data_IF_994927682391
#
_entry.id   IF_994927682391
#
_cell.length_a   1.000
_cell.length_b   1.000
_cell.length_c   1.000
_cell.angle_alpha   90.00
_cell.angle_beta   90.00
_cell.angle_gamma   90.00
#
_symmetry.space_group_name_H-M   'P 1'
#
loop_
_entity.id
_entity.type
_entity.pdbx_description
1 polymer ?
#
# COMPACT_ATOMS: atom_id res chain seq x y z
N UNK A 1 -4.31 11.53 48.79
CA UNK A 1 -4.82 11.90 46.98
C UNK A 1 -3.56 11.61 46.34
N UNK A 2 -3.59 10.94 45.29
CA UNK A 2 -2.87 10.34 44.24
C UNK A 2 -2.95 11.60 43.24
N UNK A 3 -1.56 12.58 42.82
CA UNK A 3 -1.68 13.64 42.16
C UNK A 3 -1.04 12.66 40.71
N UNK A 4 -1.94 12.32 39.99
CA UNK A 4 -1.49 12.04 38.81
C UNK A 4 -1.51 13.16 37.86
N UNK A 5 0.14 13.34 37.18
CA UNK A 5 0.44 14.39 36.28
C UNK A 5 -0.03 14.08 35.19
N UNK A 6 -0.81 15.18 34.52
CA UNK A 6 -1.44 14.50 33.64
C UNK A 6 -0.27 15.20 32.19
N UNK A 7 0.82 14.17 32.28
CA UNK A 7 1.93 14.70 30.77
C UNK A 7 1.22 13.54 29.71
N UNK A 8 1.30 14.51 28.54
CA UNK A 8 0.92 13.74 27.30
C UNK A 8 2.13 12.63 27.51
N UNK A 9 1.48 11.49 26.51
CA UNK A 9 3.16 10.20 26.73
C UNK A 9 3.68 10.35 25.87
N UNK A 10 5.63 10.48 26.60
CA UNK A 10 6.30 10.54 25.11
C UNK A 10 6.20 10.40 23.99
N UNK A 11 5.64 8.94 24.18
CA UNK A 11 5.41 8.36 22.72
C UNK A 11 3.75 8.29 22.79
N UNK A 12 2.92 9.49 22.11
CA UNK A 12 1.73 9.09 21.21
C UNK A 12 1.73 7.87 20.83
N UNK A 13 0.81 7.13 21.58
CA UNK A 13 0.63 5.74 20.55
C UNK A 13 -0.43 6.27 19.47
N UNK A 14 0.73 5.29 18.33
CA UNK A 14 0.41 5.87 16.73
C UNK A 14 -1.12 5.60 16.49
N UNK A 15 -1.50 6.25 16.35
CA UNK A 15 -3.46 7.24 15.76
C UNK A 15 -3.84 5.53 15.97
N UNK A 16 -3.41 4.54 14.58
CA UNK A 16 -3.33 3.23 14.32
C UNK A 16 -3.99 2.49 15.83
N UNK A 17 -3.17 2.47 16.83
CA UNK A 17 -3.13 1.54 17.96
C UNK A 17 -4.32 2.30 18.98
N UNK A 18 -4.71 3.33 18.72
CA UNK A 18 -5.85 4.15 19.63
C UNK A 18 -7.39 3.67 18.86
N UNK A 19 -7.23 4.21 17.72
CA UNK A 19 -8.47 3.38 16.89
C UNK A 19 -9.22 1.83 17.03
N UNK A 20 -7.84 1.03 16.91
CA UNK A 20 -8.15 -0.46 17.10
C UNK A 20 -8.68 -0.42 18.24
N UNK A 21 -8.40 -0.22 19.54
CA UNK A 21 -9.06 0.06 20.79
C UNK A 21 -10.37 0.33 21.33
N UNK A 22 -10.44 1.35 20.28
CA UNK A 22 -12.05 2.02 20.93
C UNK A 22 -13.01 1.93 20.03
N UNK A 23 -13.30 0.71 19.09
CA UNK A 23 -13.98 0.12 18.11
C UNK A 23 -14.50 -1.54 18.94
N UNK A 24 -15.70 -1.15 19.53
CA UNK A 24 -16.04 -2.66 20.07
C UNK A 24 -16.15 -3.62 19.19
N UNK A 25 -15.30 -3.87 17.99
CA UNK A 25 -15.04 -4.77 17.27
C UNK A 25 -15.61 -6.52 17.85
N UNK A 26 -15.12 -6.58 18.61
CA UNK A 26 -14.56 -7.64 19.78
C UNK A 26 -16.17 -8.27 19.91
N UNK A 27 -17.49 -7.37 19.89
CA UNK A 27 -19.19 -7.82 20.30
C UNK A 27 -19.56 -8.21 19.14
N UNK A 28 -18.90 -7.70 17.72
CA UNK A 28 -19.87 -7.85 16.38
C UNK A 28 -19.26 -9.24 15.51
N UNK A 29 -17.71 -9.07 15.62
CA UNK A 29 -17.23 -10.13 14.63
C UNK A 29 -16.54 -11.40 15.73
N UNK A 30 -16.70 -12.25 14.89
CA UNK A 30 -15.99 -13.63 15.39
C UNK A 30 -14.60 -13.10 15.44
N UNK A 31 -13.69 -13.89 15.91
CA UNK A 31 -12.16 -13.95 16.29
C UNK A 31 -11.53 -13.83 14.81
N UNK A 32 -11.54 -14.98 13.93
CA UNK A 32 -11.46 -14.72 12.17
C UNK A 32 -11.41 -13.79 11.76
N UNK A 33 -13.02 -12.98 11.87
CA UNK A 33 -12.91 -12.11 11.51
C UNK A 33 -12.94 -10.51 11.77
N UNK A 34 -13.00 -10.83 13.07
CA UNK A 34 -11.87 -9.27 13.65
C UNK A 34 -10.56 -9.41 13.11
N UNK A 35 -9.73 -10.70 12.89
CA UNK A 35 -8.32 -10.34 12.37
C UNK A 35 -8.16 -9.91 10.81
N UNK A 36 -9.41 -9.93 10.23
CA UNK A 36 -9.98 -9.50 8.65
C UNK A 36 -10.34 -8.18 8.47
N UNK A 37 -10.56 -7.82 9.68
CA UNK A 37 -11.64 -6.34 9.76
C UNK A 37 -9.96 -5.48 9.78
N UNK A 38 -9.22 -6.14 11.40
CA UNK A 38 -8.61 -5.45 11.64
C UNK A 38 -7.31 -4.92 10.41
N UNK A 39 -7.08 -6.24 9.62
CA UNK A 39 -5.88 -6.02 8.33
C UNK A 39 -6.60 -5.09 7.45
N UNK A 40 -7.71 -5.27 7.06
CA UNK A 40 -8.40 -4.12 5.96
C UNK A 40 -8.15 -2.92 6.41
N UNK A 41 -8.65 -2.67 7.74
CA UNK A 41 -8.55 -1.19 8.13
C UNK A 41 -6.86 -0.67 7.81
N UNK A 42 -5.69 -1.80 8.51
CA UNK A 42 -4.66 -1.33 8.27
C UNK A 42 -3.86 -0.99 7.04
N UNK A 43 -4.69 -2.03 5.53
CA UNK A 43 -4.09 -1.48 4.34
C UNK A 43 -4.85 -0.22 4.29
N UNK A 44 -6.08 -0.08 4.28
CA UNK A 44 -6.93 1.59 3.95
C UNK A 44 -5.85 2.61 4.76
N UNK A 45 -5.37 2.71 5.71
CA UNK A 45 -4.56 3.83 6.53
C UNK A 45 -3.15 3.49 6.07
N UNK A 46 -2.88 2.40 5.59
CA UNK A 46 -1.72 2.54 4.96
C UNK A 46 -1.54 3.93 3.72
N UNK A 47 -2.49 3.87 3.11
CA UNK A 47 -2.79 4.89 1.95
C UNK A 47 -2.61 5.98 2.70
N UNK A 48 -2.96 6.35 3.90
CA UNK A 48 -3.53 7.97 4.22
C UNK A 48 -1.94 8.39 5.27
N UNK A 49 -1.52 9.37 4.87
CA UNK A 49 -0.52 9.96 5.60
C UNK A 49 -1.23 10.60 7.11
N UNK A 50 -0.59 10.69 7.80
CA UNK A 50 -1.51 10.60 9.23
C UNK A 50 -2.30 12.02 9.49
N UNK A 51 -1.79 13.36 9.07
CA UNK A 51 -1.47 14.16 8.70
C UNK A 51 -3.14 14.78 7.83
N UNK A 52 -3.26 14.06 6.79
CA UNK A 52 -4.57 14.54 6.15
C UNK A 52 -6.34 13.41 6.26
N UNK A 53 -5.45 12.40 7.55
CA UNK A 53 -7.09 11.58 7.67
C UNK A 53 -7.39 12.50 8.69
N UNK A 54 -9.38 12.76 8.51
CA UNK A 54 -10.08 13.15 8.99
C UNK A 54 -10.68 12.45 9.96
N UNK A 55 -11.76 12.85 10.68
CA UNK A 55 -12.77 11.89 11.57
C UNK A 55 -14.03 11.38 10.69
N UNK A 56 -14.16 12.15 9.48
CA UNK A 56 -15.31 11.26 8.79
C UNK A 56 -14.62 10.37 7.56
N UNK A 57 -13.24 10.21 6.93
CA UNK A 57 -12.58 9.24 6.68
C UNK A 57 -12.27 8.32 7.57
N UNK A 58 -11.97 8.07 8.73
CA UNK A 58 -11.74 6.95 9.50
C UNK A 58 -12.93 6.22 9.66
N UNK A 59 -14.52 7.10 9.81
CA UNK A 59 -15.80 6.29 9.93
C UNK A 59 -16.01 5.94 8.32
N UNK A 60 -15.65 6.51 7.43
CA UNK A 60 -15.61 5.96 5.82
C UNK A 60 -14.95 4.17 6.27
N UNK A 61 -13.62 4.43 6.33
CA UNK A 61 -12.63 3.73 6.51
C UNK A 61 -13.09 2.10 7.29
N UNK A 62 -13.68 2.66 8.20
CA UNK A 62 -14.53 1.21 9.51
C UNK A 62 -15.66 0.86 8.27
N UNK A 63 -16.50 1.79 8.20
CA UNK A 63 -17.77 1.32 7.34
C UNK A 63 -16.90 0.35 6.31
N UNK A 64 -16.52 0.70 5.38
CA UNK A 64 -16.05 -0.01 4.37
C UNK A 64 -15.67 -1.46 4.68
N UNK A 65 -14.51 -1.21 5.27
CA UNK A 65 -14.08 -3.03 5.80
C UNK A 65 -15.01 -3.48 6.59
N UNK A 66 -15.78 -3.05 7.20
CA UNK A 66 -16.98 -4.01 8.30
C UNK A 66 -18.34 -4.22 6.89
N UNK A 67 -18.56 -3.61 6.01
CA UNK A 67 -19.36 -4.16 4.73
C UNK A 67 -18.36 -5.12 4.38
N UNK A 68 -16.80 -4.89 3.82
CA UNK A 68 -16.62 -6.29 3.04
C UNK A 68 -16.45 -7.74 4.03
N UNK A 69 -16.55 -7.79 5.71
CA UNK A 69 -16.65 -8.84 6.44
C UNK A 69 -18.10 -9.11 6.28
N UNK A 70 -18.55 -8.12 6.73
CA UNK A 70 -19.90 -8.63 6.35
C UNK A 70 -20.85 -9.34 5.22
N UNK A 71 -20.05 -9.02 4.36
CA UNK A 71 -20.39 -9.67 2.73
C UNK A 71 -19.61 -10.57 2.65
N UNK A 72 -18.33 -11.10 3.27
CA UNK A 72 -18.08 -12.50 3.49
C UNK A 72 -18.98 -13.28 4.62
N UNK A 73 -19.25 -12.99 5.59
CA UNK A 73 -20.18 -13.33 6.16
C UNK A 73 -21.39 -13.82 5.53
N UNK A 74 -21.91 -13.31 5.48
CA UNK A 74 -23.52 -13.49 4.03
C UNK A 74 -23.26 -14.55 3.39
N UNK A 75 -21.98 -14.68 2.14
CA UNK A 75 -21.46 -15.22 1.34
C UNK A 75 -21.46 -16.79 2.24
N UNK A 76 -20.61 -17.09 3.14
CA UNK A 76 -20.47 -18.10 4.04
C UNK A 76 -21.78 -18.87 4.43
N UNK A 77 -22.18 -18.10 5.13
CA UNK A 77 -23.71 -18.17 5.48
C UNK A 77 -25.01 -18.64 4.26
N UNK A 78 -24.84 -18.13 3.28
CA UNK A 78 -25.78 -18.99 2.19
C UNK A 78 -25.63 -19.91 1.06
N UNK A 79 -23.95 -20.47 1.45
CA UNK A 79 -23.44 -21.70 0.81
C UNK A 79 -24.14 -22.41 1.10
N UNK A 80 -24.35 -23.37 -0.01
CA UNK A 80 -25.32 -24.23 0.31
C UNK A 80 -26.95 -24.49 0.64
N UNK A 81 -27.73 -23.00 0.58
CA UNK A 81 -28.99 -22.81 0.67
C UNK A 81 -29.03 -21.89 -0.41
N UNK A 82 -29.85 -22.38 -1.52
CA UNK A 82 -30.66 -21.92 -2.75
C UNK A 82 -31.75 -20.63 -2.24
N UNK A 83 -32.77 -21.11 -1.65
CA UNK A 83 -33.41 -19.88 -1.02
C UNK A 83 -32.88 -18.80 -0.22
N UNK A 84 -31.77 -18.65 1.01
CA UNK A 84 -31.00 -17.97 1.39
C UNK A 84 -30.44 -17.12 0.23
N UNK A 85 -29.69 -17.80 -1.09
CA UNK A 85 -29.11 -16.67 -2.14
C UNK A 85 -29.86 -15.62 -2.91
N UNK A 86 -31.33 -15.80 -2.59
CA UNK A 86 -31.24 -14.46 -3.56
C UNK A 86 -31.45 -13.29 -2.29
N UNK A 87 -32.22 -14.03 -1.35
CA UNK A 87 -32.10 -12.40 0.24
C UNK A 87 -30.61 -12.19 0.13
N UNK A 88 -29.61 -13.29 0.39
CA UNK A 88 -28.25 -12.76 0.61
C UNK A 88 -27.78 -11.94 -1.13
N UNK A 89 -27.66 -12.55 -1.90
CA UNK A 89 -27.54 -11.72 -3.31
C UNK A 89 -28.07 -10.11 -3.30
N UNK A 90 -29.44 -9.48 -2.96
CA UNK A 90 -29.96 -8.29 -2.72
C UNK A 90 -29.39 -8.03 -1.25
N UNK A 91 -28.83 -8.21 -0.31
CA UNK A 91 -28.54 -7.69 1.26
C UNK A 91 -27.02 -7.21 0.66
N UNK A 92 -26.14 -7.99 0.14
CA UNK A 92 -24.89 -8.17 -0.70
C UNK A 92 -24.97 -6.87 -1.86
N UNK A 93 -25.73 -7.18 -2.55
CA UNK A 93 -25.74 -5.71 -3.61
C UNK A 93 -25.90 -4.37 -2.75
N UNK A 94 -26.86 -4.32 -1.30
CA UNK A 94 -27.17 -3.27 -0.88
C UNK A 94 -25.53 -2.91 -0.12
N UNK A 95 -24.79 -3.38 0.34
CA UNK A 95 -23.85 -3.61 1.10
C UNK A 95 -22.75 -2.94 -0.20
N UNK A 96 -22.67 -3.42 -0.86
CA UNK A 96 -22.08 -2.98 -2.58
C UNK A 96 -22.04 -1.27 -2.81
N UNK A 97 -23.58 -1.47 -2.67
CA UNK A 97 -23.73 0.44 -2.98
C UNK A 97 -23.29 1.15 -2.60
N UNK A 98 -23.72 0.69 -1.30
CA UNK A 98 -23.47 1.69 0.17
C UNK A 98 -21.73 1.85 0.32
N UNK A 99 -20.98 0.95 -0.21
CA UNK A 99 -19.09 0.53 -0.23
C UNK A 99 -18.58 1.63 -1.29
N UNK A 100 -19.86 1.63 -2.42
CA UNK A 100 -19.16 2.62 -3.74
C UNK A 100 -19.72 4.03 -3.09
N UNK A 101 -20.76 4.10 -2.31
CA UNK A 101 -20.70 5.64 -2.16
C UNK A 101 -19.93 5.98 -1.26
N UNK A 102 -19.33 5.36 0.06
CA UNK A 102 -18.57 5.64 1.01
C UNK A 102 -17.20 5.53 0.27
N UNK A 103 -16.76 4.85 -0.86
CA UNK A 103 -15.24 5.22 -1.61
C UNK A 103 -15.32 6.37 -2.16
N UNK A 104 -16.50 6.48 -2.84
CA UNK A 104 -16.80 8.00 -3.93
C UNK A 104 -16.61 9.31 -3.08
N UNK A 105 -17.30 9.19 -1.74
CA UNK A 105 -17.09 10.30 -0.63
C UNK A 105 -15.54 10.59 -0.31
N UNK A 106 -15.18 9.69 0.28
CA UNK A 106 -13.87 9.44 0.41
C UNK A 106 -12.68 9.86 -0.97
N UNK A 107 -12.77 9.64 -2.06
CA UNK A 107 -12.13 10.35 -3.16
C UNK A 107 -12.30 11.33 -3.45
N UNK A 108 -13.94 11.72 -3.41
CA UNK A 108 -13.75 13.19 -3.34
C UNK A 108 -13.57 14.18 -2.59
N UNK A 109 -13.54 13.74 -1.32
CA UNK A 109 -13.03 14.56 -0.27
C UNK A 109 -11.39 14.59 -0.16
N UNK A 110 -10.99 13.41 -1.12
CA UNK A 110 -9.08 13.57 -0.92
C UNK A 110 -8.83 14.21 -2.27
N UNK A 111 -9.93 14.67 -3.48
CA UNK A 111 -9.87 15.43 -4.39
C UNK A 111 -9.94 16.88 -3.85
N UNK A 112 -10.75 17.20 -2.77
CA UNK A 112 -10.52 18.26 -2.32
C UNK A 112 -9.76 19.15 -1.84
N UNK A 113 -9.25 18.43 -0.99
CA UNK A 113 -7.67 17.86 -0.01
C UNK A 113 -6.76 18.01 -1.09
N UNK A 114 -6.55 17.77 -2.43
CA UNK A 114 -5.11 17.91 -2.72
C UNK A 114 -4.89 19.66 -3.43
N UNK A 115 -4.59 20.47 -2.43
CA UNK A 115 -4.11 21.82 -3.18
C UNK A 115 -3.67 21.57 -4.27
N UNK A 116 -4.38 22.82 -4.76
CA UNK A 116 -3.98 22.62 -6.35
C UNK A 116 -2.99 23.78 -6.49
N UNK A 117 -2.54 24.65 -5.62
CA UNK A 117 -1.32 25.11 -5.33
C UNK A 117 -0.40 24.64 -4.69
N UNK A 118 -0.36 23.56 -4.35
CA UNK A 118 1.22 22.55 -4.45
C UNK A 118 1.03 21.80 -5.65
N UNK A 119 0.31 21.85 -6.84
CA UNK A 119 1.02 21.43 -7.88
C UNK A 119 0.49 22.90 -9.14
N UNK A 120 0.30 24.26 -8.65
CA UNK A 120 0.14 25.02 -9.60
C UNK A 120 1.09 25.51 -9.93
N UNK A 121 2.33 25.22 -9.00
CA UNK A 121 3.59 25.20 -9.44
C UNK A 121 4.57 24.43 -10.14
N UNK A 122 4.53 23.25 -10.62
CA UNK A 122 4.59 22.78 -11.87
C UNK A 122 3.76 22.70 -12.99
N UNK A 123 4.74 23.06 -13.90
CA UNK A 123 4.64 23.48 -15.17
C UNK A 123 4.51 22.40 -15.50
N UNK A 124 3.65 21.82 -16.75
CA UNK A 124 4.09 20.85 -17.63
C UNK A 124 5.44 20.53 -18.00
N UNK A 125 6.37 21.77 -18.44
CA UNK A 125 7.80 21.20 -18.38
C UNK A 125 8.32 20.96 -17.20
N UNK A 126 7.93 20.81 -16.03
CA UNK A 126 8.66 20.42 -14.55
C UNK A 126 8.03 18.98 -14.73
N UNK A 127 6.91 18.31 -15.14
CA UNK A 127 6.16 17.49 -15.10
C UNK A 127 7.30 16.71 -16.17
N UNK A 128 7.38 17.05 -16.85
CA UNK A 128 8.36 16.31 -18.14
C UNK A 128 9.80 16.00 -17.74
N UNK A 129 10.23 17.49 -17.41
CA UNK A 129 11.43 17.41 -16.56
C UNK A 129 11.73 16.28 -15.05
N UNK A 130 10.80 15.50 -14.55
CA UNK A 130 10.48 15.30 -13.11
C UNK A 130 10.70 13.39 -13.86
N UNK A 131 9.24 13.46 -15.01
CA UNK A 131 9.50 12.31 -15.64
C UNK A 131 11.06 11.51 -16.31
N UNK A 132 11.30 12.72 -17.26
CA UNK A 132 12.70 12.41 -17.54
C UNK A 132 13.85 12.21 -16.56
N UNK A 133 13.90 12.81 -15.77
CA UNK A 133 14.69 12.30 -14.43
C UNK A 133 14.80 11.23 -13.70
N UNK A 134 13.40 10.94 -13.04
CA UNK A 134 13.13 9.61 -13.18
C UNK A 134 13.52 8.30 -13.97
N UNK A 135 13.07 8.45 -15.31
CA UNK A 135 13.56 7.32 -16.50
C UNK A 135 14.95 7.50 -15.83
N UNK A 136 15.90 8.61 -16.18
CA UNK A 136 17.44 8.48 -16.02
C UNK A 136 17.81 8.17 -14.65
N UNK A 137 16.67 8.19 -13.95
CA UNK A 137 17.44 7.54 -12.20
C UNK A 137 17.08 6.22 -12.53
N UNK A 138 15.72 5.62 -13.03
CA UNK A 138 15.83 4.07 -12.82
C UNK A 138 16.82 3.26 -14.23
N UNK A 139 17.72 4.36 -15.34
CA UNK A 139 18.43 4.11 -16.42
C UNK A 139 19.67 4.16 -15.69
N UNK A 140 19.88 4.64 -14.57
CA UNK A 140 21.23 4.46 -13.87
C UNK A 140 21.19 3.26 -12.56
N UNK A 141 20.30 3.32 -12.10
CA UNK A 141 19.83 2.15 -11.31
C UNK A 141 20.49 0.73 -12.29
N UNK A 142 19.46 0.45 -13.23
CA UNK A 142 19.60 -0.41 -14.03
C UNK A 142 21.59 -0.80 -14.54
N UNK A 143 21.74 0.31 -14.56
CA UNK A 143 23.28 0.62 -15.07
C UNK A 143 24.03 -0.03 -13.91
N UNK A 144 23.68 0.68 -12.74
CA UNK A 144 24.49 -0.15 -11.61
C UNK A 144 24.57 -1.44 -11.47
N UNK A 145 23.18 -2.28 -11.28
CA UNK A 145 23.37 -3.40 -11.36
C UNK A 145 24.07 -4.17 -12.32
N UNK A 146 23.82 -3.38 -13.69
CA UNK A 146 25.13 -4.71 -14.63
C UNK A 146 26.01 -4.27 -13.92
N UNK A 147 27.09 -3.35 -13.98
CA UNK A 147 27.97 -2.76 -13.47
C UNK A 147 28.61 -3.65 -12.09
N UNK A 148 27.65 -3.91 -11.00
CA UNK A 148 27.80 -4.83 -9.98
C UNK A 148 27.61 -6.26 -10.52
N UNK A 149 26.92 -6.85 -11.44
CA UNK A 149 26.65 -8.31 -11.79
C UNK A 149 28.18 -8.57 -12.82
N UNK A 150 28.47 -7.13 -13.66
CA UNK A 150 30.16 -7.36 -14.43
C UNK A 150 30.97 -7.67 -13.30
N UNK A 151 30.79 -6.61 -12.19
CA UNK A 151 32.40 -7.08 -10.97
C UNK A 151 32.17 -8.28 -10.61
N UNK A 152 31.11 -9.08 -10.26
CA UNK A 152 31.02 -9.96 -9.58
C UNK A 152 31.28 -11.13 -10.65
N UNK A 153 31.29 -11.07 -12.05
CA UNK A 153 31.43 -11.98 -13.05
C UNK A 153 33.08 -12.07 -13.01
N UNK A 154 33.35 -10.77 -13.28
CA UNK A 154 35.14 -10.71 -13.06
C UNK A 154 35.72 -11.40 -12.14
N UNK A 155 34.79 -10.99 -10.73
CA UNK A 155 35.31 -11.49 -9.39
C UNK A 155 35.46 -13.45 -9.53
N UNK A 156 33.87 -13.79 -10.08
CA UNK A 156 33.96 -14.78 -10.39
C UNK A 156 35.04 -15.94 -11.00
N UNK A 157 35.96 -17.00 -10.76
CA UNK A 157 36.77 -18.05 -11.60
C UNK A 157 36.29 -18.58 -12.88
N UNK A 158 35.19 -18.36 -13.32
CA UNK A 158 34.76 -19.01 -14.10
C UNK A 158 34.98 -17.72 -15.71
N UNK A 159 35.63 -17.12 -15.68
CA UNK A 159 36.78 -16.27 -16.68
C UNK A 159 37.93 -16.71 -16.61
N UNK A 160 38.05 -17.73 -16.43
CA UNK A 160 39.64 -18.36 -16.88
C UNK A 160 39.41 -18.78 -18.50
N UNK A 161 39.17 -17.31 -19.34
CA UNK A 161 39.06 -17.15 -20.58
C UNK A 161 40.82 -17.49 -21.29
N UNK A 162 41.09 -18.75 -21.85
CA UNK A 162 41.93 -19.08 -22.76
C UNK A 162 43.42 -18.92 -22.21
N UNK A 163 43.44 -18.36 -21.02
CA UNK A 163 45.07 -18.47 -20.72
C UNK A 163 45.92 -19.25 -20.96
N UNK A 164 45.29 -20.35 -21.52
CA UNK A 164 46.08 -21.73 -21.59
C UNK A 164 46.03 -22.47 -22.95
N UNK A 165 45.40 -21.38 -24.02
CA UNK A 165 45.30 -21.79 -25.41
C UNK A 165 46.35 -21.44 -25.79
N UNK A 166 47.04 -22.85 -26.59
CA UNK A 166 48.28 -22.69 -27.03
C UNK A 166 48.08 -21.93 -28.42
N UNK A 167 47.15 -21.76 -29.02
CA UNK A 167 46.72 -21.07 -30.24
C UNK A 167 46.51 -18.97 -30.24
N UNK A 168 46.68 -18.73 -28.88
CA UNK A 168 46.20 -17.48 -28.61
C UNK A 168 47.69 -17.10 -29.65
N UNK A 169 47.93 -16.44 -30.64
CA UNK A 169 48.66 -15.57 -31.94
C UNK A 169 48.67 -14.43 -31.09
N UNK A 170 49.99 -13.80 -29.92
CA UNK A 170 50.23 -12.64 -29.92
C UNK A 170 50.28 -11.69 -31.11
N UNK A 171 49.31 -10.96 -31.74
CA UNK A 171 49.61 -10.03 -32.86
C UNK A 171 50.56 -9.07 -32.50
N UNK A 172 51.58 -9.05 -32.48
CA UNK A 172 53.14 -8.16 -32.06
C UNK A 172 52.69 -7.22 -32.59
N UNK A 173 52.20 -5.57 -32.48
CA UNK A 173 52.00 -4.37 -32.71
C UNK A 173 53.35 -3.86 -32.92
N UNK A 174 54.44 -4.11 -33.54
CA UNK A 174 55.36 -3.36 -34.44
C UNK A 174 54.95 -2.85 -35.24
N UNK A 175 55.94 -1.31 -34.88
CA UNK A 175 55.16 0.24 -36.25
C UNK A 175 54.31 0.29 -36.07
#
# INVERSE_FOLDING_TARGET
MINVKKGRPKNPPKFKELLQKFIPASDIFEEKELIMYEGLIGIYLKDFDESQLTANDIDDIFSIAMNRVLEIRLLKASKGNANMQIDTSAAIEKLRKQTEKMKDNLAARRKDRIDPKKYSGFSIVDLAVSFDADKKKEAMERIGQFKEEDDEILKSELLVGNKNDEDAELVDTEE
#
